data_IF_494027646862
#
_entry.id   IF_494027646862
#
_cell.length_a   1.000
_cell.length_b   1.000
_cell.length_c   1.000
_cell.angle_alpha   90.00
_cell.angle_beta   90.00
_cell.angle_gamma   90.00
#
_symmetry.space_group_name_H-M   'P 1'
#
loop_
_entity.id
_entity.type
_entity.pdbx_description
1 polymer ?
#
# COMPACT_ATOMS: atom_id res chain seq x y z
N UNK A 1 -3.36 -10.47 25.02
CA UNK A 1 -4.17 -9.15 25.15
C UNK A 1 -3.58 -8.03 24.56
N UNK A 2 -2.40 -7.64 25.05
CA UNK A 2 -2.01 -6.50 24.41
C UNK A 2 -1.33 -6.46 22.72
N UNK A 3 -1.34 -7.73 22.40
CA UNK A 3 -0.94 -8.14 20.93
C UNK A 3 -2.31 -7.77 20.26
N UNK A 4 -3.50 -7.99 20.93
CA UNK A 4 -4.95 -7.86 20.17
C UNK A 4 -5.67 -6.44 20.60
N UNK A 5 -4.83 -5.66 21.08
CA UNK A 5 -4.97 -4.37 21.34
C UNK A 5 -4.69 -3.61 20.16
N UNK A 6 -3.16 -3.94 19.82
CA UNK A 6 -2.11 -3.79 19.11
C UNK A 6 -2.45 -3.75 17.41
N UNK A 7 -3.10 -4.96 17.24
CA UNK A 7 -3.88 -5.16 15.97
C UNK A 7 -4.93 -4.73 15.48
N UNK A 8 -6.24 -4.36 16.92
CA UNK A 8 -7.15 -3.45 16.62
C UNK A 8 -6.84 -1.88 16.72
N UNK A 9 -5.74 -1.29 16.91
CA UNK A 9 -5.36 -0.19 16.71
C UNK A 9 -6.11 0.59 15.02
N UNK A 10 -6.79 1.49 15.66
CA UNK A 10 -6.96 2.31 14.26
C UNK A 10 -6.05 2.84 13.08
N UNK A 11 -5.09 3.02 13.65
CA UNK A 11 -3.95 3.77 13.03
C UNK A 11 -3.48 2.85 12.17
N UNK A 12 -3.22 1.38 12.74
CA UNK A 12 -3.01 0.69 10.89
C UNK A 12 -3.99 0.31 9.89
N UNK A 13 -5.06 0.55 9.87
CA UNK A 13 -6.69 0.15 9.08
C UNK A 13 -6.20 1.67 8.16
N UNK A 14 -6.06 2.89 8.95
CA UNK A 14 -5.52 4.41 8.05
C UNK A 14 -4.06 4.03 7.46
N UNK A 15 -2.96 3.76 7.62
CA UNK A 15 -1.93 3.18 7.12
C UNK A 15 -2.17 1.88 5.99
N UNK A 16 -3.29 1.23 5.95
CA UNK A 16 -3.69 0.00 5.09
C UNK A 16 -4.23 0.93 3.97
N UNK A 17 -4.97 1.61 4.27
CA UNK A 17 -5.86 1.94 3.49
C UNK A 17 -5.29 3.07 2.15
N UNK A 18 -4.60 3.80 3.05
CA UNK A 18 -3.61 4.67 2.43
C UNK A 18 -2.98 3.96 1.21
N UNK A 19 -2.28 2.91 1.71
CA UNK A 19 -1.33 1.90 0.59
C UNK A 19 -1.86 1.18 -0.34
N UNK A 20 -3.38 0.71 0.14
CA UNK A 20 -3.90 0.10 -1.04
C UNK A 20 -4.52 1.31 -1.72
N UNK A 21 -4.82 2.75 -1.58
CA UNK A 21 -4.60 3.70 -2.42
C UNK A 21 -4.06 4.06 -3.69
N UNK A 22 -2.33 3.81 -2.89
CA UNK A 22 -1.20 4.23 -3.89
C UNK A 22 -1.40 2.81 -4.48
N UNK A 23 -1.48 1.42 -4.17
CA UNK A 23 -1.47 0.36 -5.32
C UNK A 23 -2.73 0.42 -6.33
N UNK A 24 -3.53 1.28 -5.79
CA UNK A 24 -4.88 1.24 -6.93
C UNK A 24 -4.46 2.04 -7.95
N UNK A 25 -3.60 3.78 -7.50
CA UNK A 25 -3.08 4.46 -7.99
C UNK A 25 -2.25 3.93 -9.31
N UNK A 26 -1.67 3.10 -8.78
CA UNK A 26 -0.52 2.59 -9.85
C UNK A 26 -1.14 1.55 -10.96
N UNK A 27 -1.93 0.56 -10.22
CA UNK A 27 -2.89 0.02 -11.12
C UNK A 27 -3.68 0.66 -12.21
N UNK A 28 -4.12 1.75 -11.88
CA UNK A 28 -4.54 2.38 -12.60
C UNK A 28 -4.15 3.54 -14.04
N UNK A 29 -2.74 4.02 -13.26
CA UNK A 29 -1.49 4.38 -14.42
C UNK A 29 -1.12 3.53 -15.17
N UNK A 30 -1.41 2.57 -15.23
CA UNK A 30 -1.01 1.27 -16.17
C UNK A 30 -1.29 1.24 -17.69
N UNK A 31 -2.73 2.01 -17.64
CA UNK A 31 -3.84 2.23 -18.37
C UNK A 31 -3.83 3.34 -18.83
N UNK A 32 -3.23 4.41 -18.17
CA UNK A 32 -2.74 5.93 -18.50
C UNK A 32 -2.32 6.30 -20.05
N UNK A 33 -2.82 6.95 -21.21
CA UNK A 33 -2.04 6.98 -22.08
C UNK A 33 -1.24 8.38 -22.28
N UNK A 34 -0.11 8.06 -21.79
CA UNK A 34 1.05 8.64 -21.15
C UNK A 34 2.40 8.46 -21.66
N UNK A 35 3.38 9.09 -21.89
CA UNK A 35 5.04 8.26 -22.09
C UNK A 35 5.41 8.06 -20.95
N UNK A 36 6.07 6.71 -20.80
CA UNK A 36 6.37 6.13 -19.80
C UNK A 36 5.23 5.43 -18.67
N UNK A 37 4.08 5.46 -18.49
CA UNK A 37 3.10 5.02 -18.14
C UNK A 37 3.46 3.59 -17.41
N UNK A 38 3.97 2.73 -18.39
CA UNK A 38 4.15 1.31 -17.86
C UNK A 38 5.27 1.32 -16.52
N UNK A 39 6.63 2.97 -16.82
CA UNK A 39 7.41 2.40 -16.16
C UNK A 39 6.98 2.89 -14.53
N UNK A 40 5.91 4.35 -14.59
CA UNK A 40 6.06 4.71 -13.66
C UNK A 40 4.56 3.83 -12.58
N UNK A 41 3.64 3.16 -13.46
CA UNK A 41 3.27 2.44 -13.17
C UNK A 41 4.07 1.23 -11.95
N UNK A 42 4.58 0.64 -12.15
CA UNK A 42 5.62 -0.59 -12.40
C UNK A 42 6.45 0.01 -11.03
N UNK A 43 7.06 1.47 -10.87
CA UNK A 43 7.81 2.01 -9.75
C UNK A 43 6.49 1.89 -8.50
N UNK A 44 5.37 2.88 -8.70
CA UNK A 44 4.78 3.02 -7.84
C UNK A 44 3.66 1.36 -7.80
N UNK A 45 3.56 0.82 -7.83
CA UNK A 45 3.32 -0.80 -7.41
C UNK A 45 4.16 -1.69 -7.15
N UNK A 46 5.97 -1.63 -7.23
CA UNK A 46 6.77 -1.56 -6.67
C UNK A 46 6.82 -1.36 -5.33
N UNK A 47 7.17 -0.31 -4.66
CA UNK A 47 7.11 0.88 -3.62
C UNK A 47 5.89 0.49 -2.83
N UNK A 48 4.61 0.79 -3.48
CA UNK A 48 3.31 0.25 -2.87
C UNK A 48 3.30 -1.16 -2.60
N UNK A 49 3.85 -2.04 -2.62
CA UNK A 49 3.98 -3.40 -2.57
C UNK A 49 4.72 -3.65 -1.44
N UNK A 50 5.80 -2.62 -1.34
CA UNK A 50 6.91 -2.57 0.04
C UNK A 50 6.21 -2.15 1.08
N UNK A 51 5.71 -0.74 1.12
CA UNK A 51 4.71 -0.12 2.30
C UNK A 51 3.35 -1.47 2.37
N UNK A 52 2.99 -1.96 1.42
CA UNK A 52 2.08 -2.83 1.72
C UNK A 52 2.54 -3.38 2.98
N UNK A 53 3.37 -4.43 2.14
CA UNK A 53 3.79 -5.70 3.70
C UNK A 53 4.42 -5.03 4.83
N UNK A 54 5.08 -3.36 4.83
CA UNK A 54 5.29 -3.04 6.31
C UNK A 54 3.79 -2.70 7.15
N UNK A 55 2.92 -2.43 6.27
CA UNK A 55 1.64 -2.25 7.35
C UNK A 55 1.54 -3.79 8.00
N UNK A 56 1.16 -4.41 6.92
CA UNK A 56 0.70 -5.46 7.54
C UNK A 56 1.75 -6.66 9.10
N UNK A 57 3.15 -6.51 8.43
CA UNK A 57 3.81 -6.68 9.52
C UNK A 57 3.80 -6.04 10.74
N UNK A 58 3.77 -4.48 10.88
CA UNK A 58 3.40 -3.77 11.81
C UNK A 58 1.99 -4.14 12.74
N UNK A 59 1.05 -4.96 11.76
CA UNK A 59 -0.21 -5.28 12.45
C UNK A 59 0.43 -6.92 13.44
N UNK A 60 0.94 -7.08 12.71
CA UNK A 60 1.43 -8.95 13.42
C UNK A 60 2.67 -8.47 14.43
N UNK A 61 3.17 -7.10 14.34
CA UNK A 61 4.44 -7.18 15.60
C UNK A 61 2.94 -6.63 16.74
#
# INVERSE_FOLDING_TARGET
MQSMENANNESHYKFLILTIAVGLLGCFLRFADFPHATLVSNIILLFGSIIALRAVFKILD
#
